data_IF_363837861360
#
_entry.id   IF_363837861360
#
_cell.length_a   1.000
_cell.length_b   1.000
_cell.length_c   1.000
_cell.angle_alpha   90.00
_cell.angle_beta   90.00
_cell.angle_gamma   90.00
#
_symmetry.space_group_name_H-M   'P 1'
#
loop_
_entity.id
_entity.type
_entity.pdbx_description
1 polymer ?
#
# COMPACT_ATOMS: atom_id res chain seq x y z
N UNK A 1 8.19 33.29 -2.27
CA UNK A 1 7.37 32.31 -1.48
C UNK A 1 7.87 30.38 -1.37
N UNK A 2 7.28 30.17 -0.45
CA UNK A 2 7.56 28.65 0.01
C UNK A 2 6.77 27.81 -1.08
N UNK A 3 7.80 27.16 -1.45
CA UNK A 3 7.51 25.74 -2.17
C UNK A 3 6.26 25.30 -2.02
N UNK A 4 5.65 24.68 -2.87
CA UNK A 4 3.97 24.09 -2.45
C UNK A 4 4.35 22.72 -2.01
N UNK A 5 4.28 21.69 -0.89
CA UNK A 5 4.29 20.68 -0.44
C UNK A 5 2.96 19.78 -1.64
N UNK A 6 3.70 18.01 -2.00
CA UNK A 6 2.46 17.93 -2.51
C UNK A 6 2.81 16.29 -1.94
N UNK A 7 1.01 16.08 -1.63
CA UNK A 7 0.63 14.41 -1.53
C UNK A 7 0.12 13.81 -3.12
N UNK A 8 0.79 12.86 -3.18
CA UNK A 8 0.10 11.71 -4.14
C UNK A 8 -0.76 10.49 -3.36
N UNK A 9 -2.02 9.83 -4.21
CA UNK A 9 -2.71 9.09 -3.69
C UNK A 9 -3.08 8.27 -4.53
N UNK A 10 -2.43 7.16 -5.00
CA UNK A 10 -2.74 6.05 -5.91
C UNK A 10 -3.96 4.99 -5.80
N UNK A 11 -4.71 5.13 -6.83
CA UNK A 11 -6.26 4.83 -7.01
C UNK A 11 -7.37 5.26 -5.78
N UNK A 12 -6.95 6.83 -6.18
CA UNK A 12 -7.65 7.80 -5.22
C UNK A 12 -8.74 8.40 -5.46
N UNK A 13 -9.37 7.34 -6.78
CA UNK A 13 -10.92 7.83 -7.13
C UNK A 13 -12.39 7.18 -6.41
N UNK A 14 -11.82 6.07 -5.79
CA UNK A 14 -12.98 5.55 -4.87
C UNK A 14 -12.76 4.51 -3.63
N UNK A 15 -13.54 4.23 -3.08
CA UNK A 15 -13.16 3.61 -1.36
C UNK A 15 -12.58 4.37 -0.83
N UNK A 16 -11.61 3.43 0.26
CA UNK A 16 -10.49 4.04 0.81
C UNK A 16 -9.40 5.32 0.18
N UNK A 17 -9.13 4.97 -0.75
CA UNK A 17 -7.97 6.06 -1.80
C UNK A 17 -8.94 7.31 -1.92
N UNK A 18 -10.48 7.25 -1.92
CA UNK A 18 -10.87 8.52 -1.91
C UNK A 18 -10.83 9.85 -1.03
N UNK A 19 -11.39 8.37 0.33
CA UNK A 19 -11.51 9.22 1.82
C UNK A 19 -10.44 9.76 1.96
N UNK A 20 -9.10 9.18 1.47
CA UNK A 20 -7.91 9.15 1.90
C UNK A 20 -7.33 11.02 1.44
N UNK A 21 -7.93 10.76 0.10
CA UNK A 21 -7.95 11.87 -1.01
C UNK A 21 -8.61 13.01 0.04
N UNK A 22 -9.85 12.65 0.46
CA UNK A 22 -10.85 13.73 0.91
C UNK A 22 -10.08 14.52 2.50
N UNK A 23 -9.43 13.37 3.41
CA UNK A 23 -9.28 13.64 4.45
C UNK A 23 -7.65 14.35 4.26
N UNK A 24 -6.59 14.26 3.50
CA UNK A 24 -6.12 14.78 2.98
C UNK A 24 -6.16 16.52 3.06
N UNK A 25 -7.06 16.75 1.85
CA UNK A 25 -7.33 18.02 1.56
C UNK A 25 -8.15 18.37 3.05
N UNK A 26 -8.61 17.83 3.96
CA UNK A 26 -9.08 18.59 5.34
C UNK A 26 -8.59 19.17 5.92
N UNK A 27 -7.07 18.37 6.27
CA UNK A 27 -6.33 18.21 7.70
C UNK A 27 -4.87 18.56 7.23
N UNK A 28 -4.65 18.97 6.12
CA UNK A 28 -3.52 19.31 5.14
C UNK A 28 -3.66 21.06 5.26
N UNK A 29 -2.53 21.74 5.54
CA UNK A 29 -3.03 23.18 5.39
C UNK A 29 -2.89 23.85 3.75
N UNK A 30 -4.08 24.47 3.48
CA UNK A 30 -4.42 24.31 2.07
C UNK A 30 -3.01 25.54 1.78
N UNK A 31 -2.59 26.14 1.97
CA UNK A 31 -2.05 27.48 1.64
C UNK A 31 -0.55 27.47 0.97
N UNK A 32 0.04 25.87 1.35
CA UNK A 32 1.45 25.07 1.16
C UNK A 32 1.38 23.95 0.47
N UNK A 33 -0.04 23.40 0.52
CA UNK A 33 -0.26 21.74 -0.20
C UNK A 33 -0.87 21.31 -1.04
N UNK A 34 -0.39 20.71 -1.81
CA UNK A 34 -1.74 20.11 -3.38
C UNK A 34 -1.59 18.53 -3.12
N UNK A 35 -2.91 18.43 -3.13
CA UNK A 35 -3.39 16.50 -3.36
C UNK A 35 -3.53 16.30 -4.14
N UNK A 36 -2.80 14.88 -4.95
CA UNK A 36 -2.81 14.65 -6.31
C UNK A 36 -3.33 13.75 -5.92
N UNK A 37 -4.65 12.94 -6.76
CA UNK A 37 -5.88 11.94 -7.56
C UNK A 37 -5.30 11.30 -8.29
N UNK A 38 -4.75 10.33 -8.16
CA UNK A 38 -3.94 9.48 -9.31
C UNK A 38 -5.12 8.02 -9.53
N UNK A 39 -5.46 8.23 -10.35
CA UNK A 39 -6.37 7.21 -11.12
C UNK A 39 -6.18 6.83 -12.60
N UNK A 40 -6.43 5.47 -12.80
CA UNK A 40 -6.04 4.50 -14.01
C UNK A 40 -7.35 5.36 -14.87
N UNK A 41 -8.22 5.96 -15.00
CA UNK A 41 -9.15 6.59 -15.78
C UNK A 41 -9.82 8.14 -15.34
N UNK A 42 -9.00 8.90 -15.85
CA UNK A 42 -9.59 10.14 -15.79
C UNK A 42 -10.71 10.54 -15.80
N UNK A 43 -12.19 10.25 -16.12
CA UNK A 43 -13.16 9.97 -16.08
C UNK A 43 -13.74 9.72 -14.63
N UNK A 44 -13.29 8.34 -14.47
CA UNK A 44 -13.41 8.01 -12.82
C UNK A 44 -13.05 9.13 -11.73
N UNK A 45 -11.90 9.95 -11.78
CA UNK A 45 -11.36 10.80 -11.02
C UNK A 45 -12.11 12.08 -11.02
N UNK A 46 -12.45 12.43 -12.61
CA UNK A 46 -13.38 13.37 -12.45
C UNK A 46 -15.06 13.52 -11.63
N UNK A 47 -15.59 12.14 -11.94
CA UNK A 47 -16.47 11.95 -11.22
C UNK A 47 -16.20 11.91 -9.45
N UNK A 48 -15.28 11.58 -9.45
CA UNK A 48 -14.96 11.47 -7.37
C UNK A 48 -14.40 12.65 -7.46
N UNK A 49 -14.07 13.98 -8.20
CA UNK A 49 -13.73 15.21 -7.43
C UNK A 49 -15.15 16.04 -7.53
N UNK A 50 -16.08 15.92 -8.46
CA UNK A 50 -17.56 16.27 -8.02
C UNK A 50 -18.22 15.38 -6.87
N UNK A 51 -17.92 14.56 -6.66
CA UNK A 51 -18.73 14.37 -5.30
C UNK A 51 -17.91 14.94 -3.96
N UNK A 52 -16.72 14.93 -4.16
CA UNK A 52 -15.69 16.08 -3.58
C UNK A 52 -16.70 17.35 -3.20
N UNK A 53 -16.59 18.08 -4.33
CA UNK A 53 -17.26 19.27 -4.50
C UNK A 53 -18.05 19.99 -3.58
N UNK A 54 -18.75 18.41 -3.21
CA UNK A 54 -20.17 18.87 -1.84
C UNK A 54 -19.71 19.05 -0.94
N UNK A 55 -18.41 18.36 -0.29
CA UNK A 55 -18.27 18.50 0.83
C UNK A 55 -17.97 19.60 1.38
N UNK A 56 -17.41 20.56 0.93
CA UNK A 56 -17.32 22.04 0.96
C UNK A 56 -15.53 21.98 1.73
N UNK A 57 -15.07 21.39 1.28
CA UNK A 57 -13.19 21.20 1.45
C UNK A 57 -12.42 22.06 1.45
N UNK A 58 -11.48 22.13 2.49
CA UNK A 58 -10.57 23.76 1.96
C UNK A 58 -9.76 23.78 0.94
N UNK A 59 -9.74 22.30 0.45
CA UNK A 59 -8.91 22.53 -1.02
C UNK A 59 -9.53 21.17 -1.77
N UNK A 60 -9.45 21.34 -2.94
CA UNK A 60 -9.85 20.10 -3.92
C UNK A 60 -8.72 19.63 -4.29
N UNK A 61 -8.57 18.36 -4.79
CA UNK A 61 -7.73 17.38 -4.81
C UNK A 61 -7.52 17.62 -6.44
N UNK A 62 -6.35 17.65 -7.04
CA UNK A 62 -6.21 17.55 -8.63
C UNK A 62 -5.76 16.17 -8.61
N UNK A 63 -6.69 16.02 -10.49
CA UNK A 63 -6.89 14.93 -11.04
C UNK A 63 -5.83 14.43 -11.58
N UNK A 64 -5.53 13.17 -12.11
CA UNK A 64 -4.09 12.83 -12.71
C UNK A 64 -4.38 11.18 -13.53
N UNK A 65 -4.49 11.10 -14.34
CA UNK A 65 -3.61 9.79 -14.75
C UNK A 65 -2.85 8.93 -14.14
N UNK A 66 -3.30 7.73 -13.89
CA UNK A 66 -1.58 7.11 -13.51
C UNK A 66 -2.58 5.50 -13.36
N UNK A 67 -1.41 4.70 -14.24
CA UNK A 67 -1.90 3.11 -14.09
C UNK A 67 -0.12 2.83 -13.51
N UNK A 68 -0.34 2.41 -12.21
CA UNK A 68 0.94 2.03 -11.05
C UNK A 68 1.52 0.57 -12.18
N UNK A 69 0.85 0.21 -12.96
CA UNK A 69 1.28 -1.18 -13.58
C UNK A 69 1.84 -0.76 -14.98
N UNK A 70 1.94 0.23 -15.54
CA UNK A 70 2.53 1.24 -17.21
C UNK A 70 3.27 1.67 -16.72
N UNK A 71 4.71 1.60 -16.67
CA UNK A 71 6.05 2.29 -16.59
C UNK A 71 5.96 3.83 -17.13
N UNK A 72 5.35 3.86 -18.56
CA UNK A 72 5.34 5.03 -18.99
C UNK A 72 4.52 5.93 -18.60
N UNK A 73 2.96 5.65 -17.87
CA UNK A 73 1.86 6.73 -17.07
C UNK A 73 3.04 6.67 -15.79
N UNK A 74 3.54 5.95 -14.63
CA UNK A 74 4.71 6.44 -13.85
C UNK A 74 5.29 7.07 -14.25
N UNK A 75 6.40 7.35 -15.19
CA UNK A 75 7.14 8.29 -15.57
C UNK A 75 6.63 9.68 -15.61
N UNK A 76 5.10 10.02 -16.51
CA UNK A 76 4.33 11.04 -16.89
C UNK A 76 4.43 11.39 -14.99
N UNK A 77 3.77 10.68 -14.29
CA UNK A 77 3.28 11.20 -13.52
C UNK A 77 4.52 11.74 -12.28
N UNK A 78 5.91 10.87 -12.64
CA UNK A 78 6.95 12.09 -12.15
C UNK A 78 7.13 12.96 -12.57
N UNK A 79 7.14 13.63 -13.60
CA UNK A 79 7.46 14.07 -14.67
C UNK A 79 6.82 15.52 -14.87
N UNK A 80 5.23 15.25 -14.28
CA UNK A 80 4.66 16.24 -14.06
C UNK A 80 4.93 16.76 -12.83
N UNK A 81 5.06 15.83 -11.54
CA UNK A 81 5.03 16.45 -10.62
C UNK A 81 6.79 17.26 -10.08
N UNK A 82 7.58 16.91 -10.97
CA UNK A 82 9.14 17.41 -11.12
C UNK A 82 9.16 18.77 -11.80
N UNK A 83 8.17 19.10 -12.65
CA UNK A 83 8.08 19.89 -13.68
C UNK A 83 6.83 20.98 -13.12
N UNK A 84 6.04 20.91 -12.47
CA UNK A 84 5.47 21.58 -11.99
C UNK A 84 5.31 21.68 -10.75
N UNK A 85 5.87 21.39 -9.41
CA UNK A 85 5.73 21.47 -8.23
C UNK A 85 7.27 21.09 -7.34
N UNK A 86 8.25 20.88 -8.46
CA UNK A 86 9.52 20.68 -7.61
C UNK A 86 10.35 18.95 -7.27
N UNK A 87 9.03 18.65 -6.82
CA UNK A 87 9.58 17.60 -5.69
C UNK A 87 8.17 17.08 -4.98
N UNK A 88 8.10 16.33 -4.65
CA UNK A 88 6.95 15.16 -3.88
C UNK A 88 7.49 14.97 -2.11
N UNK A 89 6.20 15.45 -1.35
CA UNK A 89 6.57 14.88 -0.04
C UNK A 89 6.04 14.03 0.60
N UNK A 90 4.70 13.37 -0.14
CA UNK A 90 3.68 12.17 0.44
C UNK A 90 3.51 11.47 -1.00
N UNK A 91 3.90 10.34 -0.36
CA UNK A 91 3.40 9.46 -1.43
C UNK A 91 2.39 8.06 -0.78
N UNK A 92 1.11 8.08 -0.86
CA UNK A 92 0.04 7.26 -0.28
C UNK A 92 -0.02 6.01 -1.33
N UNK A 93 0.67 4.67 -1.14
CA UNK A 93 0.58 3.78 -1.95
C UNK A 93 -0.78 2.88 -1.54
N UNK A 94 -1.90 3.42 -2.02
CA UNK A 94 -3.32 2.81 -1.99
C UNK A 94 -3.95 1.86 -3.49
N UNK A 95 -3.08 1.96 -4.42
CA UNK A 95 -3.85 1.18 -5.47
C UNK A 95 -3.93 -0.04 -5.10
N UNK A 96 -4.86 -1.29 -5.44
CA UNK A 96 -4.58 -2.51 -4.86
C UNK A 96 -5.74 -3.20 -5.73
N UNK A 97 -5.82 -4.30 -5.69
CA UNK A 97 -6.82 -5.45 -6.42
C UNK A 97 -6.89 -6.41 -5.84
N UNK A 98 -8.10 -7.12 -5.88
CA UNK A 98 -8.08 -8.41 -4.53
C UNK A 98 -9.68 -9.41 -5.97
N UNK A 99 -9.81 -9.91 -6.96
CA UNK A 99 -10.62 -11.48 -7.07
C UNK A 99 -11.36 -11.22 -6.20
N UNK A 100 -12.44 -11.78 -6.44
CA UNK A 100 -13.81 -12.03 -6.18
C UNK A 100 -13.66 -13.55 -5.70
N UNK A 101 -14.58 -13.96 -4.63
CA UNK A 101 -14.67 -15.61 -3.85
C UNK A 101 -15.05 -16.12 -5.25
N UNK A 102 -16.15 -15.75 -5.82
CA UNK A 102 -16.44 -16.56 -7.21
C UNK A 102 -15.70 -16.43 -8.25
N UNK A 103 -14.67 -15.32 -8.23
CA UNK A 103 -13.97 -15.44 -9.90
C UNK A 103 -13.65 -16.64 -10.11
N UNK A 104 -13.67 -17.01 -11.79
CA UNK A 104 -13.84 -18.06 -12.20
C UNK A 104 -12.05 -18.06 -12.79
N UNK A 105 -11.26 -17.09 -13.02
CA UNK A 105 -9.71 -17.01 -13.32
C UNK A 105 -9.09 -18.44 -13.29
N UNK A 106 -7.86 -18.78 -13.37
CA UNK A 106 -7.29 -19.99 -12.54
C UNK A 106 -6.24 -19.11 -11.65
N UNK A 107 -5.95 -20.13 -10.63
CA UNK A 107 -5.33 -19.78 -9.91
C UNK A 107 -3.72 -18.92 -10.19
N UNK A 108 -3.00 -19.27 -11.57
CA UNK A 108 -2.36 -18.43 -12.07
C UNK A 108 -2.49 -17.09 -12.75
N UNK A 109 -3.46 -16.93 -13.42
CA UNK A 109 -4.22 -15.59 -13.28
C UNK A 109 -4.47 -14.82 -12.39
N UNK A 110 -4.91 -15.49 -11.12
CA UNK A 110 -5.34 -14.69 -9.99
C UNK A 110 -3.51 -14.17 -9.55
N UNK A 111 -2.97 -15.31 -9.51
CA UNK A 111 -1.59 -14.59 -8.83
C UNK A 111 -0.80 -13.67 -9.74
N UNK A 112 -1.06 -13.76 -10.93
CA UNK A 112 -0.08 -13.21 -12.07
C UNK A 112 -0.62 -11.33 -11.88
N UNK A 113 -1.97 -11.36 -11.80
CA UNK A 113 -3.11 -9.89 -11.78
C UNK A 113 -2.46 -9.06 -10.25
N UNK A 114 -3.18 -10.04 -9.64
CA UNK A 114 -3.19 -9.37 -7.89
C UNK A 114 -1.69 -8.89 -7.90
N UNK A 115 -0.61 -10.15 -7.83
CA UNK A 115 0.74 -9.51 -7.30
C UNK A 115 1.61 -8.71 -8.60
N UNK A 116 1.08 -8.56 -9.73
CA UNK A 116 1.44 -7.70 -10.87
C UNK A 116 1.12 -6.15 -10.25
N UNK A 117 -0.39 -6.54 -9.51
CA UNK A 117 -0.83 -4.90 -9.56
C UNK A 117 -0.17 -4.57 -7.81
N UNK A 118 -0.81 -5.08 -7.53
CA UNK A 118 -0.27 -4.89 -5.69
C UNK A 118 1.09 -4.40 -5.13
N UNK A 119 2.24 -5.51 -5.44
CA UNK A 119 3.56 -5.82 -5.34
C UNK A 119 3.97 -4.75 -6.45
N UNK A 120 4.20 -5.61 -7.93
CA UNK A 120 5.23 -4.86 -8.66
C UNK A 120 4.60 -3.65 -9.00
N UNK A 121 3.34 -3.14 -9.30
CA UNK A 121 2.80 -2.15 -9.35
C UNK A 121 3.25 -0.85 -8.39
N UNK A 122 3.13 -1.29 -7.03
CA UNK A 122 3.37 -0.43 -6.14
C UNK A 122 4.88 -0.02 -5.71
N UNK A 123 5.77 -1.60 -6.07
CA UNK A 123 6.85 -0.64 -6.45
C UNK A 123 7.66 -0.30 -7.22
N UNK A 124 7.00 -0.42 -8.62
CA UNK A 124 7.50 0.23 -10.14
C UNK A 124 6.97 2.26 -9.69
N UNK A 125 5.92 2.35 -9.52
CA UNK A 125 5.55 3.70 -9.33
C UNK A 125 6.14 4.20 -7.80
N UNK A 126 6.26 3.36 -6.49
CA UNK A 126 7.41 4.01 -5.37
C UNK A 126 8.59 4.58 -6.30
N UNK A 127 9.69 3.71 -6.35
CA UNK A 127 10.89 3.78 -7.50
C UNK A 127 11.13 4.66 -8.44
N UNK A 128 10.04 4.92 -9.01
CA UNK A 128 9.99 6.08 -9.71
C UNK A 128 9.84 7.30 -9.71
N UNK A 129 9.35 7.03 -8.18
CA UNK A 129 9.05 8.45 -7.64
C UNK A 129 10.35 8.94 -6.86
N UNK A 130 11.50 8.17 -6.13
CA UNK A 130 12.49 8.37 -5.42
C UNK A 130 12.97 9.59 -5.87
N UNK A 131 13.73 9.19 -6.70
CA UNK A 131 14.48 10.42 -7.42
C UNK A 131 13.86 12.13 -7.43
N UNK A 132 12.74 12.08 -7.02
CA UNK A 132 11.78 13.18 -6.83
C UNK A 132 11.39 13.99 -5.49
N UNK A 133 11.21 12.97 -4.12
CA UNK A 133 11.09 12.80 -3.32
C UNK A 133 11.69 14.19 -2.68
N UNK A 134 11.41 14.95 -1.37
CA UNK A 134 12.11 15.95 -0.40
C UNK A 134 12.49 15.42 0.70
N UNK A 135 13.87 16.02 1.19
CA UNK A 135 13.77 15.87 2.69
C UNK A 135 12.66 16.00 2.99
N UNK A 136 12.73 14.77 4.59
CA UNK A 136 11.47 14.92 4.82
C UNK A 136 10.03 13.82 4.29
N UNK A 137 10.31 13.48 3.39
CA UNK A 137 8.96 12.95 2.48
C UNK A 137 8.91 11.53 3.12
N UNK A 138 7.71 11.25 2.35
CA UNK A 138 6.83 10.13 3.84
C UNK A 138 6.51 9.40 2.18
N UNK A 139 6.10 8.28 2.79
CA UNK A 139 5.64 6.93 1.57
C UNK A 139 5.09 5.83 2.65
N UNK A 140 3.72 5.63 2.88
CA UNK A 140 2.85 5.38 3.47
C UNK A 140 2.17 4.10 2.24
N UNK A 141 2.19 3.08 2.49
CA UNK A 141 1.50 2.05 2.00
C UNK A 141 0.31 1.31 2.62
N UNK A 142 -0.82 1.18 1.89
CA UNK A 142 -2.11 0.12 2.24
C UNK A 142 -1.84 -1.58 1.79
N UNK A 143 -1.57 -2.02 2.90
CA UNK A 143 -1.02 -3.21 3.49
C UNK A 143 -2.44 -3.88 3.63
N UNK A 144 -2.69 -5.22 4.22
CA UNK A 144 -3.41 -5.64 5.22
C UNK A 144 -3.22 -6.80 6.30
N UNK A 145 -3.84 -6.56 7.31
CA UNK A 145 -3.59 -8.11 7.93
C UNK A 145 -3.75 -9.49 7.38
N UNK A 146 -4.26 -9.34 6.07
CA UNK A 146 -4.09 -10.80 5.14
C UNK A 146 -2.55 -10.77 4.54
N UNK A 147 -1.50 -9.67 4.97
CA UNK A 147 -0.29 -9.67 4.27
C UNK A 147 0.52 -10.79 5.33
N UNK A 148 0.10 -10.17 7.11
CA UNK A 148 0.31 -11.15 8.16
C UNK A 148 0.03 -12.92 7.89
N UNK A 149 -1.01 -12.44 7.46
CA UNK A 149 -1.73 -14.24 7.71
C UNK A 149 -0.79 -15.06 6.30
N UNK A 150 -0.94 -14.37 5.34
CA UNK A 150 0.19 -14.96 4.37
C UNK A 150 1.97 -15.58 4.72
N UNK A 151 2.12 -14.55 5.85
CA UNK A 151 2.85 -15.37 6.36
C UNK A 151 2.68 -16.41 7.29
N UNK A 152 1.98 -16.45 7.92
CA UNK A 152 1.73 -17.27 9.10
C UNK A 152 1.05 -19.31 8.01
N UNK A 153 0.31 -18.81 6.81
CA UNK A 153 -0.13 -19.97 6.16
C UNK A 153 1.13 -20.22 5.11
N UNK A 154 2.43 -19.70 5.36
CA UNK A 154 3.43 -19.96 4.00
C UNK A 154 4.28 -21.01 5.30
N UNK A 155 5.01 -22.03 4.38
CA UNK A 155 5.84 -22.76 5.24
C UNK A 155 6.82 -22.06 6.20
N UNK A 156 7.52 -22.81 6.66
CA UNK A 156 8.54 -22.27 7.85
C UNK A 156 9.91 -21.56 6.97
N UNK A 157 10.43 -22.44 5.42
CA UNK A 157 11.42 -22.22 4.84
C UNK A 157 10.65 -20.95 4.31
N UNK A 158 9.99 -20.67 3.33
CA UNK A 158 9.10 -19.26 2.93
C UNK A 158 9.35 -18.52 3.46
N UNK A 159 8.88 -18.25 4.72
CA UNK A 159 8.32 -17.52 5.72
C UNK A 159 9.77 -17.02 6.51
N UNK A 160 11.02 -17.77 6.37
CA UNK A 160 12.41 -17.40 6.82
C UNK A 160 12.88 -16.61 5.58
N UNK A 161 12.49 -16.65 4.51
CA UNK A 161 13.33 -16.32 3.47
C UNK A 161 12.69 -14.61 3.00
N UNK A 162 11.22 -14.95 3.86
CA UNK A 162 10.78 -13.42 3.51
C UNK A 162 11.19 -12.51 5.12
N UNK A 163 11.51 -13.12 5.94
CA UNK A 163 11.54 -12.23 7.21
C UNK A 163 13.01 -12.00 7.34
N UNK A 164 14.48 -12.46 6.70
CA UNK A 164 15.63 -12.93 6.62
C UNK A 164 16.03 -11.24 6.46
N UNK A 165 16.70 -11.70 7.37
CA UNK A 165 17.35 -9.71 7.87
C UNK A 165 18.37 -9.66 6.57
N UNK A 166 18.75 -10.75 5.43
CA UNK A 166 19.68 -10.39 4.19
C UNK A 166 18.86 -10.40 2.89
N UNK A 167 16.85 -10.43 2.89
CA UNK A 167 16.29 -9.89 2.46
C UNK A 167 16.58 -8.98 1.31
N UNK A 168 16.61 -8.74 0.40
CA UNK A 168 17.03 -7.47 -0.74
C UNK A 168 15.57 -7.62 -1.57
N UNK A 169 15.49 -6.51 -2.59
CA UNK A 169 14.82 -6.39 -3.61
C UNK A 169 14.25 -7.44 -4.42
N UNK A 170 15.94 -8.15 -4.73
CA UNK A 170 15.83 -8.70 -5.75
C UNK A 170 15.55 -10.40 -5.38
N UNK A 171 15.81 -10.31 -4.17
CA UNK A 171 15.49 -11.91 -3.33
C UNK A 171 13.95 -12.26 -3.09
N UNK A 172 13.37 -10.85 -3.09
CA UNK A 172 11.72 -10.64 -2.88
C UNK A 172 11.17 -10.43 -3.99
N UNK A 173 11.24 -10.03 -4.97
CA UNK A 173 11.23 -10.19 -6.39
C UNK A 173 10.60 -11.90 -6.87
N UNK A 174 12.09 -12.53 -6.71
CA UNK A 174 12.39 -13.97 -7.11
C UNK A 174 11.12 -14.43 -6.26
N UNK A 175 10.57 -14.15 -4.87
CA UNK A 175 9.77 -15.10 -4.14
C UNK A 175 8.62 -14.80 -5.04
N UNK A 176 8.51 -13.63 -5.21
CA UNK A 176 6.85 -13.30 -5.70
C UNK A 176 6.82 -14.08 -7.17
N UNK A 177 7.60 -14.01 -8.21
CA UNK A 177 7.79 -14.71 -9.28
C UNK A 177 7.82 -16.43 -8.97
N UNK A 178 8.55 -16.86 -8.05
CA UNK A 178 7.87 -18.68 -7.18
C UNK A 178 6.64 -18.75 -7.31
N UNK A 179 6.04 -17.90 -6.55
CA UNK A 179 4.84 -17.79 -5.94
C UNK A 179 3.87 -17.43 -6.96
N UNK A 180 4.02 -17.09 -8.37
CA UNK A 180 3.36 -16.99 -9.65
C UNK A 180 3.34 -18.09 -10.62
N UNK A 181 4.53 -18.64 -10.40
CA UNK A 181 4.92 -20.00 -11.43
C UNK A 181 4.51 -21.63 -10.18
N UNK A 182 4.62 -21.15 -9.19
CA UNK A 182 3.92 -22.31 -8.13
C UNK A 182 2.06 -22.29 -8.19
N UNK A 183 1.79 -21.16 -8.78
CA UNK A 183 0.07 -20.85 -8.94
C UNK A 183 -0.39 -21.24 -10.13
N UNK A 184 0.57 -22.24 -11.19
CA UNK A 184 0.69 -22.29 -11.92
C UNK A 184 -0.02 -24.44 -12.08
N UNK A 185 0.33 -25.37 -10.66
CA UNK A 185 0.20 -26.05 -10.61
C UNK A 185 -1.13 -26.50 -9.52
N UNK A 186 -1.57 -25.20 -9.73
CA UNK A 186 -3.49 -25.12 -9.00
C UNK A 186 -3.19 -25.79 -7.90
N UNK A 187 -1.95 -26.03 -6.76
CA UNK A 187 -1.96 -26.66 -5.17
C UNK A 187 -0.98 -25.65 -4.87
N UNK A 188 -1.11 -24.59 -4.62
CA UNK A 188 -0.05 -23.47 -3.80
C UNK A 188 -0.07 -24.48 -2.50
N UNK A 189 -0.64 -24.90 -1.49
CA UNK A 189 -0.22 -25.28 -0.35
C UNK A 189 0.69 -26.55 -0.05
N UNK A 190 0.48 -27.53 -1.22
CA UNK A 190 1.29 -28.16 -1.36
C UNK A 190 3.16 -27.81 -1.56
N UNK A 191 3.14 -26.98 -2.45
CA UNK A 191 4.35 -25.95 -2.64
C UNK A 191 4.31 -25.04 -1.24
N UNK A 192 4.28 -24.81 -0.24
CA UNK A 192 4.36 -24.17 0.77
C UNK A 192 4.05 -22.89 1.04
N UNK A 193 3.15 -22.43 0.11
CA UNK A 193 2.31 -21.00 -0.12
C UNK A 193 1.08 -20.69 0.49
N UNK A 194 0.93 -19.59 0.87
CA UNK A 194 -0.60 -19.56 1.09
C UNK A 194 -1.41 -19.66 -0.15
N UNK A 195 -3.00 -19.99 -0.05
CA UNK A 195 -3.57 -20.31 -1.21
C UNK A 195 -4.20 -19.07 -1.54
N UNK A 196 -4.62 -17.69 -0.73
CA UNK A 196 -4.75 -16.40 -1.03
C UNK A 196 -3.59 -15.96 -2.20
N UNK A 197 -4.03 -15.35 -3.21
CA UNK A 197 -3.34 -14.69 -3.86
C UNK A 197 -3.07 -13.31 -3.47
N UNK A 198 -3.89 -12.51 -2.47
CA UNK A 198 -4.63 -11.37 -1.99
C UNK A 198 -3.31 -11.35 -0.71
N UNK A 199 -3.43 -12.35 -0.21
CA UNK A 199 -2.44 -12.76 1.38
C UNK A 199 -0.86 -12.66 0.78
N UNK A 200 -0.73 -13.11 -0.31
CA UNK A 200 0.92 -13.25 -0.50
C UNK A 200 1.30 -11.71 -1.32
N UNK A 201 0.26 -11.31 -1.82
CA UNK A 201 0.29 -9.81 -2.47
C UNK A 201 0.59 -8.55 -1.56
N UNK A 202 -0.17 -8.88 -0.20
CA UNK A 202 -0.24 -8.05 1.14
C UNK A 202 1.15 -8.35 1.17
N UNK A 203 1.76 -9.79 1.79
CA UNK A 203 3.00 -10.15 2.44
C UNK A 203 4.41 -9.19 1.88
N UNK A 204 4.10 -9.26 0.31
CA UNK A 204 5.19 -8.29 -0.29
C UNK A 204 5.05 -7.08 -0.11
N UNK A 205 3.71 -6.43 0.07
CA UNK A 205 3.81 -5.27 0.12
C UNK A 205 4.72 -4.85 1.67
N UNK A 206 4.24 -5.48 2.34
CA UNK A 206 5.07 -5.09 4.16
C UNK A 206 6.42 -5.22 3.84
N UNK A 207 7.10 -6.79 3.50
CA UNK A 207 8.02 -6.63 3.50
C UNK A 207 9.10 -5.29 2.00
N UNK A 208 8.56 -5.23 1.28
CA UNK A 208 8.68 -4.13 0.81
C UNK A 208 8.83 -2.81 1.13
N UNK A 209 7.76 -2.46 2.26
CA UNK A 209 8.08 -1.52 3.22
C UNK A 209 9.29 -1.26 4.03
N UNK A 210 9.27 -2.40 4.54
CA UNK A 210 10.93 -2.50 5.16
C UNK A 210 11.89 -2.50 4.50
N UNK A 211 12.19 -3.11 3.55
CA UNK A 211 13.42 -2.91 2.76
C UNK A 211 13.68 -1.46 2.11
N UNK A 212 12.53 -0.90 2.03
CA UNK A 212 12.64 0.58 2.03
C UNK A 212 12.91 1.50 3.46
N UNK A 213 12.28 1.55 4.15
CA UNK A 213 12.68 2.19 5.14
C UNK A 213 13.76 1.95 6.02
N UNK A 214 14.49 0.55 5.69
CA UNK A 214 16.10 0.16 5.63
C UNK A 214 16.88 1.02 5.03
N UNK A 215 16.39 1.51 3.75
CA UNK A 215 17.29 1.95 2.72
C UNK A 215 17.01 3.37 2.82
N UNK A 216 16.16 4.10 3.76
CA UNK A 216 15.73 5.27 4.01
C UNK A 216 16.48 5.68 5.15
N UNK A 217 16.51 5.02 6.38
CA UNK A 217 17.66 5.03 7.25
C UNK A 217 18.94 5.18 7.14
N UNK A 218 19.73 4.50 5.63
CA UNK A 218 20.61 4.95 5.30
C UNK A 218 20.89 6.11 3.81
N UNK A 219 19.69 6.94 4.21
CA UNK A 219 19.38 7.79 2.86
C UNK A 219 20.00 7.21 1.45
N UNK A 220 19.77 6.27 1.68
CA UNK A 220 19.94 5.33 0.14
C UNK A 220 18.95 5.07 -0.93
N UNK A 221 17.67 5.40 -0.70
CA UNK A 221 16.55 5.27 -1.57
C UNK A 221 16.45 6.33 -2.63
N UNK A 222 16.97 7.18 -2.78
CA UNK A 222 17.46 8.60 -3.78
C UNK A 222 18.69 8.87 -4.46
N UNK A 223 18.74 9.01 -5.72
CA UNK A 223 20.30 9.28 -5.92
C UNK A 223 20.90 10.33 -5.16
N UNK A 224 20.31 11.65 -4.84
CA UNK A 224 20.72 12.60 -4.11
C UNK A 224 20.87 11.61 -2.76
N UNK A 225 20.58 10.80 -2.34
CA UNK A 225 20.42 10.95 -0.55
C UNK A 225 19.67 11.71 0.38
N UNK A 226 18.38 11.35 -0.42
CA UNK A 226 17.44 12.54 0.41
C UNK A 226 17.52 11.75 2.18
N UNK A 227 16.97 13.21 3.18
CA UNK A 227 17.25 12.64 4.25
C UNK A 227 16.02 12.62 4.78
N UNK A 228 15.66 11.96 6.16
CA UNK A 228 14.50 11.86 6.80
C UNK A 228 13.68 11.47 6.33
N UNK A 229 13.52 10.81 5.01
CA UNK A 229 12.23 10.23 4.87
C UNK A 229 11.96 8.59 5.52
N UNK A 230 10.90 9.18 5.87
CA UNK A 230 9.42 8.26 7.10
C UNK A 230 9.01 7.73 5.53
N UNK A 231 8.98 5.55 5.93
CA UNK A 231 8.44 4.80 5.19
C UNK A 231 7.97 3.66 5.97
N UNK A 232 6.33 4.16 5.60
CA UNK A 232 5.71 2.94 6.74
C UNK A 232 4.53 2.01 6.00
N UNK A 233 3.69 1.03 6.50
CA UNK A 233 2.41 0.66 6.08
C UNK A 233 1.48 0.14 7.14
N UNK A 234 0.04 0.07 6.84
CA UNK A 234 -0.62 0.01 7.89
C UNK A 234 -2.30 -0.53 6.94
N UNK A 235 -2.63 -1.31 7.73
CA UNK A 235 -4.23 -2.13 7.63
C UNK A 235 -5.28 -0.99 7.61
N UNK A 236 -5.88 -0.71 6.80
CA UNK A 236 -6.91 0.43 6.85
C UNK A 236 -7.77 -0.41 7.69
N UNK A 237 -8.37 -1.77 8.10
CA UNK A 237 -9.22 -2.17 8.41
C UNK A 237 -10.00 -3.08 7.09
N UNK A 238 -11.40 -3.92 7.93
CA UNK A 238 -11.78 -4.55 6.67
C UNK A 238 -13.00 -3.78 6.33
N UNK A 239 -12.87 -2.67 5.08
CA UNK A 239 -13.74 -1.74 4.80
C UNK A 239 -14.89 -2.11 3.73
N UNK A 240 -16.26 -1.69 4.16
CA UNK A 240 -17.15 -1.60 3.15
C UNK A 240 -16.79 -0.73 1.29
N UNK A 241 -16.31 -1.33 0.57
CA UNK A 241 -15.58 -1.15 -0.40
C UNK A 241 -15.85 -1.81 -1.77
N UNK A 242 -15.83 -1.51 -3.02
CA UNK A 242 -16.10 -2.25 -4.04
C UNK A 242 -15.21 -3.71 -3.71
N UNK A 243 -14.27 -3.52 -3.41
CA UNK A 243 -13.31 -4.69 -3.37
C UNK A 243 -13.84 -5.40 -2.27
N UNK A 244 -14.38 -4.98 -1.21
CA UNK A 244 -14.57 -5.83 -0.02
C UNK A 244 -16.35 -6.01 -0.22
N UNK A 245 -17.19 -5.89 -0.55
CA UNK A 245 -18.15 -5.56 -0.76
C UNK A 245 -18.65 -4.33 0.41
N UNK A 246 -20.32 -4.19 0.34
CA UNK A 246 -20.93 -3.86 1.27
C UNK A 246 -21.08 -4.28 2.80
N UNK A 247 -21.90 -5.77 2.64
CA UNK A 247 -22.98 -5.91 3.60
C UNK A 247 -21.93 -6.53 4.92
N UNK A 248 -20.92 -7.02 4.69
CA UNK A 248 -20.37 -7.78 5.76
C UNK A 248 -19.01 -6.84 6.49
N UNK A 249 -18.35 -6.06 5.91
CA UNK A 249 -17.17 -5.49 6.38
C UNK A 249 -18.09 -4.40 7.58
N UNK A 250 -17.40 -4.07 8.53
CA UNK A 250 -18.01 -3.17 9.38
C UNK A 250 -17.59 -1.68 9.55
N UNK A 251 -16.24 -1.82 9.41
CA UNK A 251 -15.85 -0.67 9.14
C UNK A 251 -16.46 0.82 7.74
N UNK A 252 -16.55 1.88 7.32
CA UNK A 252 -16.76 2.44 6.80
C UNK A 252 -15.58 2.64 5.53
N UNK A 253 -15.34 3.12 4.57
CA UNK A 253 -13.86 3.28 3.97
C UNK A 253 -13.55 4.48 4.31
N UNK A 254 -14.20 5.43 5.26
CA UNK A 254 -13.46 6.53 5.97
C UNK A 254 -13.17 6.30 6.72
N UNK A 255 -13.46 5.48 7.89
CA UNK A 255 -12.89 4.99 8.87
C UNK A 255 -11.42 4.36 8.90
N UNK A 256 -11.69 3.39 7.42
CA UNK A 256 -10.04 3.25 6.38
C UNK A 256 -9.09 3.88 6.77
N UNK A 257 -9.82 5.04 5.97
CA UNK A 257 -9.17 6.28 5.65
C UNK A 257 -8.12 7.08 7.07
N UNK A 258 -8.85 7.23 7.50
CA UNK A 258 -8.50 7.68 8.99
C UNK A 258 -7.20 7.04 9.50
N UNK A 259 -7.33 6.01 9.61
CA UNK A 259 -5.92 5.15 10.06
C UNK A 259 -4.94 5.32 8.89
N UNK A 260 -4.75 5.48 7.61
CA UNK A 260 -4.06 5.80 6.49
C UNK A 260 -3.63 7.05 7.28
N UNK A 261 -4.24 8.30 6.81
CA UNK A 261 -3.89 9.70 7.02
C UNK A 261 -3.45 9.81 8.46
N UNK A 262 -3.62 9.49 9.82
CA UNK A 262 -3.52 9.73 10.55
C UNK A 262 -1.50 8.95 10.61
N UNK A 263 -1.06 8.00 10.06
CA UNK A 263 0.09 7.69 9.66
C UNK A 263 0.60 8.25 8.65
N UNK A 264 -0.16 9.12 7.85
CA UNK A 264 0.58 10.27 7.15
C UNK A 264 1.18 11.52 7.82
N UNK A 265 0.49 11.72 9.00
CA UNK A 265 0.88 13.10 9.80
C UNK A 265 1.36 12.55 11.48
N UNK A 266 1.65 11.21 11.31
CA UNK A 266 2.19 10.94 13.08
C UNK A 266 3.99 11.45 12.74
N UNK A 267 4.02 11.38 14.10
CA UNK A 267 5.67 12.22 13.81
C UNK A 267 6.87 11.34 13.37
N UNK A 268 6.20 10.26 13.44
CA UNK A 268 6.90 8.93 12.32
C UNK A 268 8.44 8.11 13.11
N UNK A 269 8.94 8.40 14.24
CA UNK A 269 10.17 8.09 14.16
C UNK A 269 10.26 6.39 14.98
N UNK A 270 8.78 6.15 15.81
CA UNK A 270 8.97 4.36 16.01
C UNK A 270 8.05 3.89 15.13
N UNK A 271 7.85 4.41 14.27
CA UNK A 271 6.32 3.73 12.90
C UNK A 271 7.74 3.48 12.47
N UNK A 272 8.79 3.95 11.91
CA UNK A 272 9.39 3.46 10.59
C UNK A 272 9.85 2.27 10.28
N UNK A 273 9.66 2.02 9.09
CA UNK A 273 9.66 0.21 8.91
C UNK A 273 8.57 -0.70 9.33
N UNK A 274 7.62 0.07 10.38
CA UNK A 274 6.49 -1.06 10.59
C UNK A 274 5.30 -1.07 9.56
N UNK A 275 4.83 -2.43 10.18
CA UNK A 275 3.06 -2.65 9.38
C UNK A 275 2.29 -2.19 11.00
N UNK A 276 1.99 -1.24 10.69
CA UNK A 276 0.44 -1.33 11.67
C UNK A 276 -1.17 -1.49 11.56
N UNK A 277 -1.78 -1.74 12.49
CA UNK A 277 -3.38 -1.68 12.72
C UNK A 277 -3.87 -1.05 13.74
N UNK A 278 -4.93 -0.44 13.56
CA UNK A 278 -5.54 0.28 14.67
C UNK A 278 -4.24 1.26 15.28
N UNK A 279 -3.33 1.66 14.85
CA UNK A 279 -2.72 2.71 15.33
C UNK A 279 -1.44 1.84 16.26
N UNK A 280 -1.73 0.48 15.88
CA UNK A 280 -0.35 -0.26 16.73
C UNK A 280 0.18 -0.83 15.59
N UNK A 281 1.88 -1.09 16.25
CA UNK A 281 2.59 -2.10 15.46
C UNK A 281 2.58 -3.57 15.72
N UNK A 282 1.68 -4.14 14.41
CA UNK A 282 1.66 -5.56 14.96
C UNK A 282 3.46 -6.25 14.32
N UNK A 283 3.57 -6.94 15.27
CA UNK A 283 4.45 -7.93 15.05
C UNK A 283 4.61 -9.01 13.93
N UNK A 284 5.76 -9.00 12.95
CA UNK A 284 5.97 -10.16 11.68
C UNK A 284 6.32 -11.45 12.50
N UNK A 285 7.17 -10.90 13.36
CA UNK A 285 8.11 -12.80 14.05
C UNK A 285 7.03 -13.23 14.72
N UNK A 286 6.76 -14.50 14.62
CA UNK A 286 6.00 -15.28 15.70
C UNK A 286 6.80 -16.08 16.69
N UNK A 287 6.55 -15.92 17.89
CA UNK A 287 6.87 -16.49 18.85
C UNK A 287 6.92 -18.05 18.51
N UNK A 288 7.87 -18.67 18.78
CA UNK A 288 8.33 -20.50 18.31
C UNK A 288 7.15 -21.75 19.07
N UNK A 289 6.41 -21.07 19.77
CA UNK A 289 5.35 -22.35 19.99
C UNK A 289 4.10 -21.69 19.69
N UNK A 290 3.95 -21.25 18.22
CA UNK A 290 2.69 -21.32 17.81
C UNK A 290 2.10 -22.17 17.09
N UNK A 291 1.05 -23.10 18.24
CA UNK A 291 0.78 -24.36 16.81
C UNK A 291 -0.29 -23.57 16.29
N UNK A 292 -0.91 -24.40 15.19
CA UNK A 292 -1.26 -24.21 13.99
C UNK A 292 -2.85 -24.18 14.41
N UNK A 293 -3.79 -23.21 14.53
CA UNK A 293 -5.18 -23.35 14.86
C UNK A 293 -5.33 -21.97 13.83
N UNK A 294 -6.14 -22.34 12.65
CA UNK A 294 -6.84 -21.31 11.58
C UNK A 294 -7.71 -20.15 12.81
N UNK A 295 -7.26 -19.36 13.48
CA UNK A 295 -8.27 -18.33 14.21
C UNK A 295 -9.74 -17.81 13.09
N UNK A 296 -10.83 -18.03 13.32
CA UNK A 296 -11.68 -17.62 11.99
C UNK A 296 -11.95 -15.73 12.21
N UNK A 297 -12.11 -15.24 11.09
CA UNK A 297 -12.22 -13.88 11.16
C UNK A 297 -12.92 -13.08 11.90
N UNK A 298 -13.93 -13.91 13.29
CA UNK A 298 -14.58 -13.34 14.00
C UNK A 298 -13.91 -13.42 15.28
N UNK A 299 -12.51 -14.28 15.52
CA UNK A 299 -11.62 -14.59 16.89
C UNK A 299 -10.51 -12.99 16.91
N UNK A 300 -10.48 -12.55 15.44
CA UNK A 300 -9.52 -11.34 15.40
C UNK A 300 -10.08 -10.08 15.83
N UNK A 301 -11.50 -10.28 15.79
CA UNK A 301 -12.23 -8.68 16.49
C UNK A 301 -12.34 -8.66 17.88
N UNK A 302 -11.97 -9.88 18.85
CA UNK A 302 -12.53 -10.22 19.84
C UNK A 302 -11.43 -10.63 21.18
N UNK A 303 -10.21 -10.00 20.57
CA UNK A 303 -9.09 -10.02 21.59
C UNK A 303 -8.95 -8.63 21.34
N UNK A 304 -9.14 -8.16 22.54
CA UNK A 304 -8.23 -6.99 23.67
C UNK A 304 -6.78 -6.45 23.37
N UNK A 305 -6.64 -5.41 23.40
CA UNK A 305 -4.99 -5.12 23.04
C UNK A 305 -4.41 -5.65 24.35
#
# INVERSE_FOLDING_TARGET
>A
MAQEKVALVTGGNKGIGLCVSKQLCERLPKDNWVVILGTRQVANGEHALEQLKADNLPMLPVVRQLDITDPASCKQMKDFIQQKYGGLDLLVNNSGFAFKRNATESKYEQAEYTIGVNYFGTKQITETLFPIMRDGARVISVASMCGKMGLENMSEEHRREVLSPDLTFEKLDDIMKRYIEAAKTDDLAKHGWPESTYEMSKTGVIAATQLWAQAADKNALTPQGTKGMFVACCCPGWCRTDMAGYELPPLSADDGADRVVDLCLADGEKEQGQFLMEKHVVPLHFPQTFSRKPLAAKEWLSTPA
#
